data_IF_876359389007
#
_entry.id   IF_876359389007
#
_cell.length_a   1.000
_cell.length_b   1.000
_cell.length_c   1.000
_cell.angle_alpha   90.00
_cell.angle_beta   90.00
_cell.angle_gamma   90.00
#
_symmetry.space_group_name_H-M   'P 1'
#
loop_
_entity.id
_entity.type
_entity.pdbx_description
1 polymer ?
#
# COMPACT_ATOMS: atom_id res chain seq x y z
N UNK A 1 9.00 2.46 8.91
CA UNK A 1 7.69 1.70 8.27
C UNK A 1 6.45 1.91 8.71
N UNK A 2 5.86 2.24 8.41
CA UNK A 2 4.73 2.37 8.91
C UNK A 2 3.97 1.34 9.32
N UNK A 3 3.63 0.09 9.06
CA UNK A 3 3.40 -1.22 9.56
C UNK A 3 3.39 -1.79 10.40
N UNK A 4 5.08 -1.72 10.50
CA UNK A 4 5.77 -3.06 11.15
C UNK A 4 5.75 -2.87 12.73
N UNK A 5 5.35 -1.71 13.31
CA UNK A 5 4.64 -1.51 15.11
C UNK A 5 3.29 -1.19 14.88
N UNK A 6 2.41 -1.63 14.13
CA UNK A 6 0.79 -1.70 14.02
C UNK A 6 0.39 0.15 14.23
N UNK A 7 1.15 0.86 13.71
CA UNK A 7 1.05 1.78 13.78
C UNK A 7 2.00 3.16 14.78
N UNK A 8 2.23 2.38 15.82
CA UNK A 8 3.88 3.10 16.18
C UNK A 8 4.22 3.61 15.41
N UNK A 9 4.85 4.74 15.86
CA UNK A 9 6.29 5.57 15.25
C UNK A 9 7.47 4.48 14.97
N UNK A 10 7.77 3.90 14.47
CA UNK A 10 8.88 3.35 14.74
C UNK A 10 9.56 2.89 12.92
N UNK A 11 10.62 2.42 13.13
CA UNK A 11 11.63 2.18 11.59
C UNK A 11 12.57 1.06 11.96
N UNK A 12 12.76 0.11 10.71
CA UNK A 12 13.58 -0.79 10.91
C UNK A 12 14.42 -0.85 9.45
N UNK A 13 15.86 -0.83 9.70
CA UNK A 13 16.90 -0.48 9.05
C UNK A 13 18.13 -1.49 9.13
N UNK A 14 18.82 -1.78 8.13
CA UNK A 14 19.60 -2.58 8.31
C UNK A 14 21.36 -1.99 7.08
N UNK A 15 21.76 -2.61 7.35
CA UNK A 15 23.58 -2.17 6.75
C UNK A 15 24.15 -3.57 5.91
N UNK A 16 24.92 -3.49 5.22
CA UNK A 16 25.95 -4.34 4.50
C UNK A 16 27.15 -4.18 5.70
N UNK A 17 27.50 -5.12 5.82
CA UNK A 17 28.97 -5.74 6.23
C UNK A 17 30.24 -4.55 6.12
N UNK A 18 30.19 -4.23 4.62
CA UNK A 18 30.90 -3.11 4.44
C UNK A 18 30.83 -1.78 5.04
N UNK A 19 29.49 -1.04 4.60
CA UNK A 19 28.60 0.05 5.39
C UNK A 19 28.91 0.25 7.55
N UNK A 20 28.26 -1.11 7.79
CA UNK A 20 28.77 -1.07 9.22
C UNK A 20 30.07 -1.16 9.83
N UNK A 21 31.61 -1.76 9.32
CA UNK A 21 32.48 -1.53 9.29
C UNK A 21 32.64 0.06 8.92
N UNK A 22 32.48 0.92 7.74
CA UNK A 22 32.66 2.29 7.45
C UNK A 22 32.00 2.83 8.76
N UNK A 23 30.29 2.72 9.03
CA UNK A 23 29.72 3.29 10.11
C UNK A 23 30.66 3.75 11.23
N UNK A 24 31.11 1.99 12.12
CA UNK A 24 31.66 2.29 13.03
C UNK A 24 33.34 2.67 13.16
N UNK A 25 34.22 2.16 12.11
CA UNK A 25 35.24 3.50 12.24
C UNK A 25 35.00 4.84 12.40
N UNK A 26 34.06 5.20 11.42
CA UNK A 26 33.77 6.80 12.13
C UNK A 26 32.72 7.37 12.76
N UNK A 27 32.22 6.20 13.63
CA UNK A 27 31.40 6.53 14.85
C UNK A 27 32.33 6.69 16.11
N UNK A 28 33.60 5.59 16.25
CA UNK A 28 34.61 6.04 17.06
C UNK A 28 35.32 6.67 17.11
N UNK A 29 35.46 7.19 16.00
CA UNK A 29 36.72 8.69 15.88
C UNK A 29 35.82 10.14 16.73
N UNK A 30 33.77 9.57 16.80
CA UNK A 30 33.47 11.28 17.03
C UNK A 30 33.73 11.92 18.42
N UNK A 31 33.80 12.76 18.82
CA UNK A 31 33.67 13.74 19.67
C UNK A 31 33.02 12.65 20.95
N UNK A 32 32.87 13.03 22.22
CA UNK A 32 31.98 12.10 22.80
C UNK A 32 30.65 13.27 23.52
N UNK A 33 29.77 12.77 24.08
CA UNK A 33 27.90 13.08 24.01
C UNK A 33 27.85 13.00 22.63
N UNK A 34 28.19 12.68 21.48
CA UNK A 34 27.62 12.60 20.44
C UNK A 34 27.06 11.48 20.23
N UNK A 35 25.44 11.07 20.04
CA UNK A 35 24.57 9.90 19.94
C UNK A 35 25.24 9.09 18.41
N UNK A 36 25.18 8.18 17.82
CA UNK A 36 24.91 7.98 16.63
C UNK A 36 23.58 7.70 15.46
N UNK A 37 23.52 6.79 15.10
CA UNK A 37 22.00 6.99 14.02
C UNK A 37 20.74 6.84 15.71
N UNK A 38 20.13 7.93 15.42
CA UNK A 38 18.70 8.00 16.31
C UNK A 38 18.64 8.66 17.04
N UNK A 39 17.86 9.30 17.45
CA UNK A 39 17.23 10.20 18.33
C UNK A 39 16.70 9.70 19.64
N UNK A 40 16.38 10.47 20.71
CA UNK A 40 15.92 10.60 22.29
C UNK A 40 15.03 9.72 22.28
N UNK A 41 13.65 9.67 21.17
CA UNK A 41 12.97 8.60 21.39
C UNK A 41 12.91 7.22 20.91
N UNK A 42 14.38 7.15 19.71
CA UNK A 42 14.56 6.21 19.25
C UNK A 42 14.78 4.62 20.05
N UNK A 43 14.29 3.41 19.47
CA UNK A 43 14.43 2.50 20.93
C UNK A 43 13.83 2.20 21.65
N UNK A 44 12.81 3.11 22.24
CA UNK A 44 12.03 3.03 23.14
C UNK A 44 11.10 1.65 23.07
N UNK A 45 11.25 1.05 24.91
CA UNK A 45 10.41 -0.32 24.91
C UNK A 45 9.17 -0.47 24.68
N UNK A 46 8.30 0.63 24.39
CA UNK A 46 7.00 0.95 23.54
C UNK A 46 6.91 0.23 22.09
N UNK A 47 8.03 1.01 21.45
CA UNK A 47 8.42 0.92 20.19
C UNK A 47 8.48 -0.72 19.94
N UNK A 48 9.40 -1.03 21.01
CA UNK A 48 9.65 -2.60 20.72
C UNK A 48 8.26 -3.58 21.12
N UNK A 49 7.64 -2.97 22.35
CA UNK A 49 6.48 -4.24 22.61
C UNK A 49 5.81 -4.39 21.51
N UNK A 50 5.13 -3.02 20.89
CA UNK A 50 4.44 -2.84 19.44
C UNK A 50 5.20 -3.75 18.48
N UNK A 51 6.25 -3.34 18.27
CA UNK A 51 6.76 -4.39 16.79
C UNK A 51 6.98 -5.83 17.59
N UNK A 52 7.29 -6.33 18.25
CA UNK A 52 7.36 -7.45 18.67
C UNK A 52 5.66 -8.48 18.68
N UNK A 53 4.83 -7.58 19.23
CA UNK A 53 3.36 -7.98 19.03
C UNK A 53 2.40 -8.20 17.83
N UNK A 54 3.25 -7.00 17.34
CA UNK A 54 2.73 -6.73 15.80
C UNK A 54 3.14 -8.01 14.98
N UNK A 55 4.88 -8.48 14.95
CA UNK A 55 5.88 -8.98 14.33
C UNK A 55 5.34 -11.02 14.67
N UNK A 56 5.10 -10.70 15.77
CA UNK A 56 4.63 -12.30 16.57
C UNK A 56 3.31 -12.59 16.01
N UNK A 57 2.14 -11.63 16.28
CA UNK A 57 0.82 -11.80 16.24
C UNK A 57 -0.12 -11.99 15.00
N UNK A 58 0.77 -10.65 14.57
CA UNK A 58 -0.18 -10.23 13.05
C UNK A 58 0.53 -10.13 11.57
N UNK A 59 1.49 -10.18 11.80
CA UNK A 59 2.48 -10.14 10.55
C UNK A 59 2.97 -11.81 10.44
N UNK A 60 2.39 -12.34 10.43
CA UNK A 60 2.15 -13.97 10.44
C UNK A 60 2.46 -14.11 8.90
N UNK A 61 2.60 -16.00 8.42
CA UNK A 61 2.32 -16.47 7.10
C UNK A 61 0.98 -16.70 6.96
N UNK A 62 0.01 -17.10 7.76
CA UNK A 62 -1.75 -17.47 7.71
C UNK A 62 -2.06 -16.25 7.20
N UNK A 63 -1.84 -14.84 7.95
CA UNK A 63 -1.98 -13.32 7.43
C UNK A 63 -1.70 -13.04 6.35
N UNK A 64 -0.56 -12.99 5.54
CA UNK A 64 -0.24 -12.95 4.37
C UNK A 64 -0.61 -13.72 3.40
N UNK A 65 -0.95 -14.84 3.61
CA UNK A 65 -1.48 -15.83 2.16
C UNK A 65 -3.56 -15.76 2.55
N UNK A 66 -3.76 -14.96 3.60
CA UNK A 66 -4.89 -14.50 3.68
C UNK A 66 -4.98 -13.20 2.50
N UNK A 67 -4.63 -12.11 2.86
CA UNK A 67 -4.29 -11.15 2.39
C UNK A 67 -4.03 -11.45 0.83
N UNK A 68 -3.32 -12.09 0.87
CA UNK A 68 -2.67 -12.45 -1.02
C UNK A 68 -4.06 -12.85 -1.63
N UNK A 69 -4.35 -13.78 -1.08
CA UNK A 69 -5.43 -14.45 -1.38
C UNK A 69 -6.77 -13.54 -1.60
N UNK A 70 -7.16 -12.44 -1.14
CA UNK A 70 -8.28 -11.19 -1.04
C UNK A 70 -7.46 -10.36 -2.23
N UNK A 71 -6.32 -9.89 -1.99
CA UNK A 71 -5.63 -9.01 -3.50
C UNK A 71 -5.65 -9.28 -4.69
N UNK A 72 -5.55 -10.83 -4.55
CA UNK A 72 -5.73 -11.47 -6.04
C UNK A 72 -7.04 -11.54 -6.02
N UNK A 73 -8.03 -11.92 -5.53
CA UNK A 73 -9.64 -11.07 -6.08
C UNK A 73 -9.78 -10.07 -6.35
N UNK A 74 -9.24 -8.85 -5.82
CA UNK A 74 -9.87 -7.86 -6.09
C UNK A 74 -8.96 -7.57 -7.04
N UNK A 75 -7.62 -7.56 -7.33
CA UNK A 75 -6.91 -7.18 -9.07
C UNK A 75 -7.92 -7.75 -9.91
N UNK A 76 -8.01 -9.29 -9.63
CA UNK A 76 -8.68 -9.83 -11.10
C UNK A 76 -10.21 -9.82 -11.30
N UNK A 77 -11.33 -8.83 -9.93
CA UNK A 77 -12.54 -8.40 -10.33
C UNK A 77 -12.22 -6.85 -10.77
N UNK A 78 -11.47 -6.16 -10.48
CA UNK A 78 -11.41 -4.58 -11.10
C UNK A 78 -11.22 -5.30 -12.58
N UNK A 79 -10.31 -6.13 -12.82
CA UNK A 79 -9.42 -6.23 -14.23
C UNK A 79 -10.73 -6.36 -15.24
N UNK A 80 -11.63 -7.79 -14.74
CA UNK A 80 -13.29 -7.68 -15.32
C UNK A 80 -14.00 -6.95 -15.41
N UNK A 81 -14.18 -5.84 -14.47
CA UNK A 81 -15.19 -4.39 -14.73
C UNK A 81 -13.95 -3.40 -15.71
N UNK A 82 -12.64 -3.40 -15.55
CA UNK A 82 -12.38 -2.57 -16.80
C UNK A 82 -12.66 -3.11 -17.95
N UNK A 83 -12.25 -4.52 -18.34
CA UNK A 83 -12.43 -5.15 -19.71
C UNK A 83 -14.04 -4.94 -20.17
N UNK A 84 -14.93 -5.45 -18.94
CA UNK A 84 -16.27 -5.20 -19.41
C UNK A 84 -16.66 -3.81 -19.88
N UNK A 85 -16.28 -2.65 -19.30
CA UNK A 85 -16.54 -1.36 -19.70
C UNK A 85 -15.07 -0.86 -20.99
N UNK A 86 -14.43 -1.76 -21.07
CA UNK A 86 -13.45 -1.08 -22.07
C UNK A 86 -12.52 0.01 -22.24
N UNK A 87 -12.65 0.30 -20.32
CA UNK A 87 -11.98 1.22 -20.05
C UNK A 87 -10.22 0.81 -20.45
N UNK A 88 -9.37 2.19 -21.08
CA UNK A 88 -8.24 1.63 -21.36
C UNK A 88 -7.43 2.09 -20.57
N UNK A 89 -7.38 1.06 -19.45
CA UNK A 89 -6.87 1.26 -18.05
C UNK A 89 -6.44 -0.63 -17.43
N UNK A 90 -5.54 -0.16 -16.80
CA UNK A 90 -4.78 -1.83 -16.34
C UNK A 90 -4.98 -1.83 -14.67
N UNK A 91 -4.80 -3.25 -14.16
CA UNK A 91 -4.36 -3.52 -12.79
C UNK A 91 -3.13 -3.98 -12.30
N UNK A 92 -2.42 -3.25 -11.27
CA UNK A 92 -1.54 -3.80 -10.90
C UNK A 92 -1.38 -4.37 -9.49
N UNK A 93 -0.53 -5.49 -9.28
CA UNK A 93 -0.58 -5.94 -8.35
C UNK A 93 0.63 -6.20 -7.05
N UNK A 94 0.88 -6.02 -6.30
CA UNK A 94 2.09 -6.60 -5.58
C UNK A 94 1.46 -7.22 -3.92
N UNK A 95 1.92 -8.26 -3.59
CA UNK A 95 1.56 -9.04 -1.90
C UNK A 95 -0.30 -8.55 -2.17
N UNK A 96 -0.41 -7.80 -1.00
CA UNK A 96 -1.49 -7.58 -0.22
C UNK A 96 -1.98 -6.57 -1.13
N UNK A 97 -1.18 -5.23 -1.81
CA UNK A 97 -1.61 -4.12 -2.37
C UNK A 97 -1.97 -4.06 -3.86
N UNK A 98 -3.12 -3.63 -4.26
CA UNK A 98 -3.79 -3.71 -5.38
C UNK A 98 -4.01 -2.06 -5.97
N UNK A 99 -4.20 -2.01 -7.34
CA UNK A 99 -3.92 -0.56 -7.96
C UNK A 99 -4.54 -0.67 -9.08
N UNK A 100 -5.38 0.33 -9.34
CA UNK A 100 -6.23 0.38 -10.59
C UNK A 100 -5.11 1.60 -11.36
N UNK A 101 -5.13 1.74 -12.59
CA UNK A 101 -4.17 2.66 -13.40
C UNK A 101 -5.28 2.87 -14.05
N UNK A 102 -5.53 4.67 -14.51
CA UNK A 102 -5.94 5.25 -15.60
C UNK A 102 -5.45 5.11 -16.97
N UNK A 103 -4.95 4.56 -17.52
CA UNK A 103 -3.70 4.19 -18.33
C UNK A 103 -3.72 2.91 -19.16
N UNK A 104 -3.62 2.54 -20.31
CA UNK A 104 -2.94 1.46 -21.04
C UNK A 104 -1.56 0.87 -20.24
N UNK A 105 -1.63 -0.39 -20.37
CA UNK A 105 -0.42 -0.89 -19.23
C UNK A 105 0.46 -1.86 -19.96
N UNK A 106 1.34 -2.48 -19.46
CA UNK A 106 2.16 -2.30 -18.48
C UNK A 106 3.04 -1.28 -18.86
N UNK A 107 2.68 -0.32 -17.70
CA UNK A 107 3.57 0.84 -17.29
C UNK A 107 5.64 0.50 -17.26
N UNK A 108 6.44 1.10 -18.02
CA UNK A 108 7.61 0.67 -17.75
C UNK A 108 8.41 1.00 -16.69
N UNK A 109 8.15 2.71 -16.60
CA UNK A 109 9.10 3.14 -15.76
C UNK A 109 8.41 4.42 -14.80
N UNK A 110 8.55 5.49 -14.04
CA UNK A 110 8.47 6.00 -12.98
C UNK A 110 7.96 7.26 -13.91
N UNK A 111 8.48 7.42 -15.40
CA UNK A 111 7.81 8.46 -15.93
C UNK A 111 6.99 8.64 -16.66
N UNK A 112 5.97 6.95 -17.30
CA UNK A 112 5.53 6.59 -18.01
C UNK A 112 4.13 6.58 -16.59
N UNK A 113 4.49 6.33 -15.40
CA UNK A 113 3.86 6.34 -14.72
C UNK A 113 2.93 7.90 -14.06
N UNK A 114 3.98 8.61 -14.10
CA UNK A 114 3.59 9.95 -13.81
C UNK A 114 2.76 10.51 -14.88
N UNK A 115 2.08 10.44 -16.23
CA UNK A 115 1.70 10.71 -17.40
C UNK A 115 0.72 9.61 -16.99
N UNK A 116 0.38 8.99 -16.44
CA UNK A 116 -0.96 7.90 -16.14
C UNK A 116 -1.77 8.76 -15.25
N UNK A 117 -1.64 9.40 -14.40
CA UNK A 117 -2.26 10.28 -13.55
C UNK A 117 -3.41 10.89 -14.09
N UNK A 118 -4.69 11.13 -13.80
CA UNK A 118 -5.63 11.36 -14.36
C UNK A 118 -6.93 12.12 -13.19
N UNK A 119 -5.83 13.07 -12.45
CA UNK A 119 -6.44 13.56 -11.01
C UNK A 119 -7.94 13.57 -10.70
N UNK A 120 -9.04 13.77 -11.86
CA UNK A 120 -10.64 14.51 -12.03
C UNK A 120 -10.71 13.16 -11.74
N UNK A 121 -10.38 12.03 -12.71
CA UNK A 121 -11.24 10.39 -13.07
C UNK A 121 -10.85 10.34 -11.58
N UNK A 122 -9.68 10.26 -11.12
CA UNK A 122 -9.59 9.66 -9.71
C UNK A 122 -9.96 10.38 -8.22
N UNK A 123 -10.16 11.10 -8.98
CA UNK A 123 -11.04 12.08 -7.49
C UNK A 123 -12.73 11.58 -7.40
N UNK A 124 -13.16 11.43 -8.99
CA UNK A 124 -14.57 10.61 -8.89
C UNK A 124 -14.70 9.44 -8.72
N UNK A 125 -13.58 8.41 -9.22
CA UNK A 125 -14.07 7.47 -8.63
C UNK A 125 -14.06 7.27 -6.92
N UNK A 126 -12.75 7.57 -6.41
CA UNK A 126 -12.54 8.22 -4.87
C UNK A 126 -13.88 8.40 -4.28
N UNK A 127 -14.33 9.57 -4.64
CA UNK A 127 -15.68 10.23 -4.20
C UNK A 127 -16.81 8.94 -4.20
N UNK A 128 -16.93 8.84 -5.50
CA UNK A 128 -17.98 7.50 -5.70
C UNK A 128 -17.62 6.35 -4.87
N UNK A 129 -16.42 6.22 -4.61
CA UNK A 129 -16.76 4.13 -3.86
C UNK A 129 -17.05 5.24 -2.33
N UNK A 130 -16.24 6.80 -1.76
CA UNK A 130 -16.99 7.21 -0.77
C UNK A 130 -18.64 6.66 -0.50
N UNK A 131 -19.11 7.21 -1.22
CA UNK A 131 -20.84 7.46 -1.20
C UNK A 131 -21.02 6.09 -0.99
N UNK A 132 -20.75 4.96 -1.73
CA UNK A 132 -21.28 3.55 -1.38
C UNK A 132 -20.21 2.86 -0.63
N UNK A 133 -19.90 3.70 0.61
CA UNK A 133 -19.67 3.25 2.16
C UNK A 133 -17.99 2.22 1.64
N UNK A 134 -17.01 2.78 0.64
CA UNK A 134 -16.09 2.35 0.43
C UNK A 134 -14.83 3.27 0.58
N UNK A 135 -13.47 3.14 1.11
CA UNK A 135 -12.81 3.85 1.72
C UNK A 135 -11.43 3.14 1.10
N UNK A 136 -10.80 4.25 0.03
CA UNK A 136 -9.56 3.54 -0.64
C UNK A 136 -8.58 4.67 -0.11
N UNK A 137 -7.15 4.63 -0.09
CA UNK A 137 -5.71 5.47 -0.08
C UNK A 137 -6.77 6.82 -0.88
N UNK A 138 -6.45 7.98 -0.55
CA UNK A 138 -6.79 9.22 -1.56
C UNK A 138 -5.44 9.39 -2.52
N UNK A 139 -5.10 9.07 -2.54
CA UNK A 139 -3.84 9.02 -3.79
C UNK A 139 -3.22 7.66 -4.24
N UNK A 140 -2.95 7.58 -5.62
CA UNK A 140 -2.85 6.57 -6.16
C UNK A 140 -3.66 5.53 -6.58
N UNK A 141 -5.32 5.56 -6.32
CA UNK A 141 -6.06 4.47 -6.38
C UNK A 141 -5.43 3.37 -5.12
N UNK A 142 -4.85 3.53 -4.58
CA UNK A 142 -4.57 2.24 -4.01
C UNK A 142 -5.24 1.61 -3.25
N UNK A 143 -5.42 0.14 -2.92
CA UNK A 143 -6.27 -0.40 -2.25
C UNK A 143 -5.02 -1.31 -0.68
N UNK A 144 -4.92 -1.45 0.08
CA UNK A 144 -4.09 -2.72 1.06
C UNK A 144 -5.39 -3.29 1.41
N UNK A 145 -5.13 -4.53 1.24
CA UNK A 145 -5.48 -5.44 2.12
C UNK A 145 -5.17 -5.95 3.56
N UNK A 146 -6.09 -6.10 4.67
CA UNK A 146 -5.34 -5.99 5.99
C UNK A 146 -6.28 -7.67 6.41
N UNK A 147 -5.25 -8.28 7.41
CA UNK A 147 -5.75 -9.33 7.72
C UNK A 147 -7.11 -9.55 8.64
N UNK A 148 -7.99 -8.24 8.47
CA UNK A 148 -9.56 -7.85 9.36
C UNK A 148 -9.82 -7.87 8.09
N UNK A 149 -9.43 -7.65 6.79
CA UNK A 149 -10.43 -7.82 5.69
C UNK A 149 -11.22 -8.72 5.17
N UNK A 150 -12.60 -8.81 4.79
CA UNK A 150 -13.22 -9.92 4.46
C UNK A 150 -13.35 -10.02 2.93
N UNK A 151 -13.57 -11.50 2.97
CA UNK A 151 -14.33 -11.21 1.16
C UNK A 151 -15.27 -9.98 0.69
N UNK A 152 -16.11 -10.02 1.87
CA UNK A 152 -17.55 -9.37 1.26
C UNK A 152 -17.59 -7.85 1.25
N UNK A 153 -16.42 -7.54 1.53
CA UNK A 153 -15.75 -5.92 1.66
C UNK A 153 -14.89 -5.91 0.10
N UNK A 154 -14.41 -6.83 -0.17
CA UNK A 154 -13.69 -6.84 -1.70
C UNK A 154 -14.64 -7.24 -2.65
N UNK A 155 -15.58 -7.84 -2.22
CA UNK A 155 -16.63 -7.89 -3.36
C UNK A 155 -17.59 -6.80 -3.55
N UNK A 156 -17.90 -6.11 -2.70
CA UNK A 156 -18.46 -4.79 -2.76
C UNK A 156 -17.66 -3.89 -2.88
N UNK A 157 -16.71 -4.01 -3.02
CA UNK A 157 -15.32 -2.37 -3.16
C UNK A 157 -15.48 -2.77 -4.95
N UNK A 158 -15.95 -3.99 -5.62
CA UNK A 158 -15.34 -4.71 -7.14
C UNK A 158 -16.90 -3.95 -7.40
N UNK A 159 -18.28 -4.60 -7.42
CA UNK A 159 -19.51 -3.93 -7.24
C UNK A 159 -19.59 -2.40 -7.37
N UNK A 160 -19.32 -1.93 -6.27
CA UNK A 160 -18.71 -0.23 -6.36
C UNK A 160 -18.58 0.09 -7.27
N UNK A 161 -16.87 -0.26 -7.84
CA UNK A 161 -16.07 0.48 -8.65
C UNK A 161 -17.04 -0.06 -10.26
N UNK A 162 -17.80 -1.35 -10.57
CA UNK A 162 -18.49 -1.61 -11.57
C UNK A 162 -19.74 -0.39 -12.01
N UNK A 163 -19.86 -0.02 -10.89
CA UNK A 163 -21.45 0.96 -10.63
C UNK A 163 -21.05 2.57 -11.50
N UNK A 164 -19.77 2.63 -10.39
CA UNK A 164 -19.18 3.85 -10.94
C UNK A 164 -18.64 4.19 -12.35
N UNK A 165 -17.82 3.28 -13.05
CA UNK A 165 -17.84 3.03 -13.92
C UNK A 165 -18.89 2.90 -15.09
N UNK A 166 -19.90 2.31 -14.67
CA UNK A 166 -20.68 2.53 -15.66
C UNK A 166 -22.06 4.41 -15.76
N UNK A 167 -21.63 4.88 -14.50
CA UNK A 167 -22.28 5.76 -14.35
C UNK A 167 -21.28 7.07 -15.19
N UNK A 168 -20.08 6.81 -14.58
CA UNK A 168 -18.86 7.96 -15.19
C UNK A 168 -19.05 7.85 -17.48
N UNK A 169 -19.36 6.64 -17.49
CA UNK A 169 -19.61 6.30 -18.92
C UNK A 169 -20.87 6.65 -19.63
N UNK A 170 -21.91 7.25 -19.06
CA UNK A 170 -23.06 7.02 -19.06
C UNK A 170 -23.43 8.73 -19.23
N UNK A 171 -22.14 9.22 -19.20
CA UNK A 171 -22.67 10.87 -19.05
C UNK A 171 -22.85 11.81 -20.53
N UNK A 172 -22.41 10.91 -21.23
CA UNK A 172 -22.01 11.26 -22.73
C UNK A 172 -23.40 11.48 -23.46
#
# INVERSE_FOLDING_TARGET
GKCVAGGMPTAVWGLTDDTATRYEEVNSNRPSGRSGMGTTLSANPMQFACLVANLSQVMTPENYAHMEKLAERLSHGLARVIDRHRAPWHVVRVGGRAEFICAPGPLKNGTEAGFAHHPQVEAAIHTGLINRGTLIAPFHNMMLISPATKKAQVDRLIASFDAILSDLLKAD
#
